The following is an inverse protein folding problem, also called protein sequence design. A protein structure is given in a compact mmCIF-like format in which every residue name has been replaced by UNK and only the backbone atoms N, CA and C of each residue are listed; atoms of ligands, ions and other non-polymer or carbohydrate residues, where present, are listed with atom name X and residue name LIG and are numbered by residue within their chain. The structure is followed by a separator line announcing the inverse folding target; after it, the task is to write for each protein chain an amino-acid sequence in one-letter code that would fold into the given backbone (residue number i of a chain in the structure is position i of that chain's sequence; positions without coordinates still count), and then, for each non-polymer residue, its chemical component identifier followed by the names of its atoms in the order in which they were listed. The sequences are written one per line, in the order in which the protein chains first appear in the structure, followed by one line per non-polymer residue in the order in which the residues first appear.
data_IF_231459384013
#
_entry.id   IF_231459384013
#
_cell.length_a   1.000
_cell.length_b   1.000
_cell.length_c   1.000
_cell.angle_alpha   90.00
_cell.angle_beta   90.00
_cell.angle_gamma   90.00
#
_symmetry.space_group_name_H-M   'P 1'
#
loop_
_entity.id
_entity.type
_entity.pdbx_description
1 polymer ?
#
# COMPACT_ATOMS: atom_id res chain seq x y z
N UNK A 1 3.76 -5.94 -15.22
CA UNK A 1 3.19 -4.95 -14.21
C UNK A 1 4.09 -4.35 -13.24
N UNK A 2 4.47 -3.38 -13.42
CA UNK A 2 5.74 -3.06 -11.69
C UNK A 2 4.40 -2.92 -10.29
N UNK A 3 5.30 -2.67 -9.84
CA UNK A 3 5.04 -2.77 -8.05
C UNK A 3 4.02 -1.65 -8.08
N UNK A 4 4.49 -0.62 -8.72
CA UNK A 4 4.22 1.04 -8.33
C UNK A 4 2.28 0.35 -9.25
N UNK A 5 2.42 0.14 -10.12
CA UNK A 5 1.28 0.30 -10.81
C UNK A 5 0.41 -0.85 -10.47
N UNK A 6 0.83 -1.50 -9.96
CA UNK A 6 -0.50 -2.71 -9.00
C UNK A 6 -0.56 -2.35 -7.61
N UNK A 7 -0.10 -1.85 -7.41
CA UNK A 7 -0.15 -0.96 -5.80
C UNK A 7 -1.19 0.22 -5.96
N UNK A 8 -1.12 1.18 -7.39
CA UNK A 8 -1.76 1.87 -7.60
C UNK A 8 -3.11 1.73 -7.38
N UNK A 9 -3.92 0.12 -8.04
CA UNK A 9 -4.65 -0.33 -8.47
C UNK A 9 -5.02 -0.74 -7.17
N UNK A 10 -4.80 -1.39 -6.46
CA UNK A 10 -5.22 -1.57 -4.84
C UNK A 10 -5.42 -0.52 -4.19
N UNK A 11 -5.26 1.05 -4.33
CA UNK A 11 -5.06 1.82 -3.58
C UNK A 11 -6.76 2.61 -4.23
N UNK A 12 -6.32 2.87 -5.11
CA UNK A 12 -7.83 2.71 -6.47
C UNK A 12 -8.98 2.18 -5.80
N UNK A 13 -9.12 1.12 -5.10
CA UNK A 13 -10.14 -0.02 -5.12
C UNK A 13 -10.31 0.28 -3.64
N UNK A 14 -9.43 0.09 -2.85
CA UNK A 14 -9.77 0.34 -1.12
C UNK A 14 -10.47 1.74 -0.78
N UNK A 15 -9.73 2.89 -1.79
CA UNK A 15 -10.00 4.11 -1.19
C UNK A 15 -11.86 4.58 -2.45
N UNK A 16 -11.98 3.22 -3.15
CA UNK A 16 -13.16 4.02 -3.87
C UNK A 16 -12.93 5.02 -4.48
N UNK A 17 -11.49 5.18 -5.14
CA UNK A 17 -11.04 6.68 -6.17
C UNK A 17 -10.28 6.50 -7.12
N UNK A 18 -10.63 6.23 -8.37
CA UNK A 18 -9.77 5.84 -9.38
C UNK A 18 -8.75 7.28 -10.17
N UNK A 19 -9.39 8.21 -9.71
CA UNK A 19 -8.01 9.33 -9.24
C UNK A 19 -7.22 9.16 -8.52
N UNK A 20 -6.87 8.43 -7.95
CA UNK A 20 -6.07 7.97 -7.20
C UNK A 20 -4.64 7.94 -7.47
N UNK A 21 -3.68 8.45 -7.64
CA UNK A 21 -2.39 8.92 -8.08
C UNK A 21 -1.12 8.26 -7.05
N UNK A 22 -0.25 7.68 -6.87
CA UNK A 22 0.26 7.23 -5.47
C UNK A 22 2.14 7.81 -6.41
N UNK A 23 2.49 7.97 -5.47
CA UNK A 23 4.20 8.45 -5.46
C UNK A 23 4.63 8.06 -4.45
N UNK A 24 6.34 7.68 -4.03
CA UNK A 24 7.14 7.36 -3.37
C UNK A 24 6.63 8.25 -2.22
N UNK A 25 6.43 9.48 -2.45
CA UNK A 25 6.58 10.53 -0.97
C UNK A 25 4.94 10.36 -0.83
N UNK A 26 3.83 9.63 -1.36
CA UNK A 26 2.33 9.49 -1.09
C UNK A 26 2.42 9.10 0.98
N UNK A 27 2.05 9.97 1.31
CA UNK A 27 1.82 9.82 2.91
C UNK A 27 -0.24 9.38 3.07
N UNK A 28 -0.46 8.86 3.91
CA UNK A 28 -2.08 9.27 4.53
C UNK A 28 -2.65 10.63 4.24
N UNK A 29 -1.52 11.76 4.48
CA UNK A 29 -2.26 12.96 4.36
C UNK A 29 -2.61 13.21 3.01
N UNK A 30 -2.02 13.15 2.24
CA UNK A 30 -2.44 13.14 0.81
C UNK A 30 -3.50 12.36 -0.09
N UNK A 31 -4.30 11.13 1.03
CA UNK A 31 -4.87 10.26 0.16
C UNK A 31 -6.31 10.73 1.48
N UNK A 32 -7.33 11.34 0.90
CA UNK A 32 -8.20 11.24 1.44
C UNK A 32 -9.22 9.67 2.11
N UNK A 33 -9.37 10.12 3.43
CA UNK A 33 -10.11 8.37 3.91
C UNK A 33 -8.87 7.59 4.37
N UNK A 34 -7.80 8.01 4.09
CA UNK A 34 -6.67 6.85 4.73
C UNK A 34 -6.42 7.74 6.00
N UNK A 35 -6.80 6.25 6.76
CA UNK A 35 -6.48 6.60 8.63
C UNK A 35 -6.14 5.47 8.83
N UNK A 36 -5.93 5.20 9.98
CA UNK A 36 -5.88 4.17 10.70
C UNK A 36 -7.04 2.90 10.87
N UNK A 37 -7.80 2.77 10.68
CA UNK A 37 -8.82 1.97 10.29
C UNK A 37 -8.87 1.35 8.74
N UNK A 38 -8.86 2.10 7.68
CA UNK A 38 -8.65 2.28 6.32
C UNK A 38 -7.17 1.43 5.92
N UNK A 39 -6.29 1.73 7.09
CA UNK A 39 -4.44 1.62 6.17
C UNK A 39 -5.15 -0.16 6.93
N UNK A 40 -5.60 -0.61 7.52
CA UNK A 40 -5.55 -2.32 8.04
C UNK A 40 -6.12 -2.73 6.27
N UNK A 41 -7.22 -2.34 6.55
CA UNK A 41 -7.85 -2.52 4.70
C UNK A 41 -7.02 -2.40 3.70
N UNK A 42 -6.56 -1.71 3.83
CA UNK A 42 -5.25 -1.61 2.42
C UNK A 42 -4.09 -2.56 3.04
N UNK A 43 -3.90 -2.67 3.74
CA UNK A 43 -2.85 -4.21 4.02
C UNK A 43 -3.56 -5.61 4.11
N UNK A 44 -4.47 -5.82 4.11
CA UNK A 44 -4.99 -6.60 3.61
C UNK A 44 -5.38 -6.67 2.27
N UNK A 45 -5.29 -6.06 1.63
CA UNK A 45 -5.87 -5.84 0.13
C UNK A 45 -4.34 -5.99 -0.52
N UNK A 46 -3.51 -5.32 -0.01
CA UNK A 46 -2.24 -5.82 -0.44
C UNK A 46 -1.41 -6.88 -0.77
N UNK A 47 -1.51 -7.89 0.96
CA UNK A 47 -1.26 -9.16 1.19
C UNK A 47 -1.96 -10.36 -0.22
N UNK A 48 -3.33 -9.65 -0.06
CA UNK A 48 -4.23 -10.64 -1.34
C UNK A 48 -3.73 -10.56 -2.47
N UNK A 49 -3.00 -8.57 -2.73
CA UNK A 49 -3.40 -8.91 -4.23
C UNK A 49 -1.94 -9.31 -4.98
N UNK A 50 -0.48 -9.57 -3.78
CA UNK A 50 0.58 -9.25 -3.76
C UNK A 50 1.19 -11.36 -3.51
N UNK A 51 -0.11 -11.62 -2.77
CA UNK A 51 0.42 -12.99 -2.47
C UNK A 51 1.79 -12.88 -1.34
N UNK A 52 1.50 -11.67 -0.36
CA UNK A 52 2.75 -12.31 0.81
C UNK A 52 2.18 -11.60 1.81
N UNK A 53 2.74 -11.84 2.26
CA UNK A 53 2.21 -11.78 4.39
C UNK A 53 3.23 -10.62 4.93
N UNK A 54 2.14 -9.41 5.59
CA UNK A 54 2.60 -8.81 6.27
C UNK A 54 2.66 -8.30 7.41
N UNK A 55 3.65 -8.43 8.21
CA UNK A 55 3.18 -8.60 9.84
C UNK A 55 2.98 -7.34 10.45
N UNK A 56 2.25 -7.43 11.72
CA UNK A 56 1.47 -5.95 12.30
C UNK A 56 3.09 -4.94 12.33
N UNK A 57 4.17 -5.50 12.74
CA UNK A 57 5.59 -4.92 12.81
C UNK A 57 5.67 -4.23 12.16
N UNK A 58 6.09 -4.72 10.36
CA UNK A 58 6.11 -4.00 9.35
C UNK A 58 5.46 -3.26 9.15
N UNK A 59 3.64 -3.49 9.32
CA UNK A 59 2.54 -2.13 9.30
C UNK A 59 3.16 -0.80 9.92
N UNK A 60 4.06 -0.78 11.25
CA UNK A 60 3.91 -0.03 11.94
C UNK A 60 5.42 0.69 11.36
N UNK A 61 5.84 0.24 10.51
CA UNK A 61 7.05 1.13 10.03
C UNK A 61 6.82 1.35 8.89
N UNK A 62 5.64 1.59 8.48
CA UNK A 62 5.30 2.24 6.93
C UNK A 62 4.74 3.30 7.27
N UNK A 63 5.97 4.18 6.45
CA UNK A 63 5.97 6.09 6.92
C UNK A 63 4.73 6.23 5.59
N UNK A 64 5.23 5.96 4.33
CA UNK A 64 5.18 6.66 2.90
C UNK A 64 4.64 5.29 2.37
N UNK A 65 4.16 5.76 0.87
CA UNK A 65 4.07 4.47 0.04
C UNK A 65 5.27 4.03 -0.99
N UNK A 66 6.56 5.18 -0.79
CA UNK A 66 7.82 4.39 -0.73
C UNK A 66 8.06 3.26 0.08
N UNK A 67 8.34 3.26 1.15
CA UNK A 67 8.32 2.19 2.14
C UNK A 67 7.61 1.03 1.85
N UNK A 68 6.20 1.27 1.60
CA UNK A 68 5.70 0.02 1.35
C UNK A 68 5.91 -0.55 -0.05
N UNK A 69 6.17 -0.16 -0.97
CA UNK A 69 7.21 -0.14 -2.04
C UNK A 69 8.17 -1.14 -1.82
N UNK A 70 9.17 -0.90 -1.37
CA UNK A 70 10.47 -1.27 -0.80
C UNK A 70 9.95 -2.18 -0.15
N UNK A 71 9.20 -2.24 1.02
CA UNK A 71 9.00 -3.60 1.43
C UNK A 71 8.19 -4.85 0.66
N UNK A 72 7.50 -4.69 -0.26
CA UNK A 72 7.15 -6.01 -1.20
C UNK A 72 8.43 -5.78 -2.43
N UNK A 73 9.33 -4.85 -2.76
CA UNK A 73 10.07 -5.51 -3.70
C UNK A 73 11.06 -6.66 -2.84
N UNK A 74 11.36 -6.59 -1.53
CA UNK A 74 11.80 -7.20 -0.42
C UNK A 74 11.17 -8.45 -0.30
N UNK A 75 9.88 -8.63 -0.06
CA UNK A 75 9.19 -10.02 -0.08
C UNK A 75 9.33 -10.99 -1.26
N UNK A 76 9.23 -10.00 -2.20
CA UNK A 76 9.20 -10.63 -3.92
C UNK A 76 10.16 -11.31 -4.26
N UNK A 77 11.80 -10.45 -4.04
CA UNK A 77 12.77 -11.25 -3.66
C UNK A 77 13.30 -12.27 -3.03
N UNK A 78 12.71 -12.61 -2.41
CA UNK A 78 12.98 -13.90 -1.23
C UNK A 78 12.37 -14.77 -1.83
#
# INVERSE_FOLDING_TARGET
MSIHDQLTGVFRKVFNDEAINITRETTARDIQGWDSITHLDLITEVEQSFGVEITGFEVMRLKNVGDLIDLLEEKRAS
#
